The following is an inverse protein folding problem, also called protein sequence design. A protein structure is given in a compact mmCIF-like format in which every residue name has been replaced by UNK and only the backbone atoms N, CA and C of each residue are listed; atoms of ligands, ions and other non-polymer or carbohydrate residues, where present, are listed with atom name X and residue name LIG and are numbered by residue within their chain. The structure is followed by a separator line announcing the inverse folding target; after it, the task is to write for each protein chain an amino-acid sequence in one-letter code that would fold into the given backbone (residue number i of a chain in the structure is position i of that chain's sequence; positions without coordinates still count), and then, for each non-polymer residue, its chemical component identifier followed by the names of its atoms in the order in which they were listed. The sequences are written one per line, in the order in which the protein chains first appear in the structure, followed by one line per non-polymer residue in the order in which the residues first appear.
data_IF_023365722739
#
_entry.id   IF_023365722739
#
_cell.length_a   1.000
_cell.length_b   1.000
_cell.length_c   1.000
_cell.angle_alpha   90.00
_cell.angle_beta   90.00
_cell.angle_gamma   90.00
#
_symmetry.space_group_name_H-M   'P 1'
#
loop_
_entity.id
_entity.type
_entity.pdbx_description
1 polymer ?
#
# COMPACT_ATOMS: atom_id res chain seq x y z
N UNK A 1 -4.37 -17.09 -6.88
CA UNK A 1 -4.11 -15.87 -6.70
C UNK A 1 -5.00 -15.02 -8.42
N UNK A 2 -4.72 -15.97 -9.07
CA UNK A 2 -5.57 -15.25 -11.16
C UNK A 2 -6.68 -15.29 -10.54
N UNK A 3 -7.39 -15.92 -9.76
CA UNK A 3 -9.27 -15.84 -9.98
C UNK A 3 -9.36 -14.20 -8.97
N UNK A 4 -8.65 -13.74 -8.57
CA UNK A 4 -8.71 -12.83 -7.74
C UNK A 4 -9.07 -10.98 -8.78
N UNK A 5 -7.83 -11.43 -9.35
CA UNK A 5 -7.28 -10.60 -9.95
C UNK A 5 -8.59 -10.59 -11.68
N UNK A 6 -8.86 -11.71 -12.31
CA UNK A 6 -9.76 -12.06 -13.54
C UNK A 6 -10.89 -11.20 -13.27
N UNK A 7 -11.83 -11.58 -11.72
CA UNK A 7 -12.81 -10.30 -11.06
C UNK A 7 -12.45 -9.33 -11.34
N UNK A 8 -11.52 -8.87 -10.47
CA UNK A 8 -11.52 -7.59 -10.44
C UNK A 8 -11.12 -6.85 -11.99
N UNK A 9 -10.63 -7.08 -12.57
CA UNK A 9 -9.94 -6.71 -14.49
C UNK A 9 -12.01 -6.90 -14.77
N UNK A 10 -12.70 -7.66 -14.75
CA UNK A 10 -14.17 -7.56 -15.27
C UNK A 10 -14.43 -6.88 -15.03
N UNK A 11 -14.74 -6.44 -13.71
CA UNK A 11 -14.95 -5.17 -13.21
C UNK A 11 -14.91 -4.09 -13.57
N UNK A 12 -13.64 -3.69 -13.84
CA UNK A 12 -12.70 -2.60 -14.21
C UNK A 12 -13.04 -2.50 -15.96
N UNK A 13 -13.21 -3.34 -16.74
CA UNK A 13 -13.62 -3.19 -17.85
C UNK A 13 -15.28 -2.48 -18.14
N UNK A 14 -16.00 -2.80 -17.20
CA UNK A 14 -17.34 -2.67 -17.28
C UNK A 14 -17.38 -0.93 -16.60
N UNK A 15 -17.02 -0.54 -15.57
CA UNK A 15 -16.60 0.30 -15.12
C UNK A 15 -15.77 1.59 -16.44
N UNK A 16 -14.98 1.04 -17.31
CA UNK A 16 -14.66 1.64 -18.17
C UNK A 16 -15.36 2.18 -18.95
N UNK A 17 -16.44 1.28 -19.72
CA UNK A 17 -17.78 1.54 -20.69
C UNK A 17 -18.34 3.21 -20.27
N UNK A 18 -18.56 2.95 -18.75
CA UNK A 18 -19.25 4.00 -18.19
C UNK A 18 -18.69 4.86 -17.92
N UNK A 19 -17.02 5.73 -18.27
CA UNK A 19 -16.48 6.75 -18.10
C UNK A 19 -15.90 7.27 -19.51
N UNK A 20 -16.53 8.93 -19.62
CA UNK A 20 -16.31 9.98 -20.59
C UNK A 20 -15.05 9.73 -20.81
N UNK A 21 -14.37 9.41 -20.04
CA UNK A 21 -12.31 10.53 -20.74
C UNK A 21 -12.30 9.55 -22.07
N UNK A 22 -11.31 10.90 -22.52
CA UNK A 22 -10.84 10.36 -24.41
C UNK A 22 -9.96 9.56 -24.22
N UNK A 23 -9.39 8.55 -23.54
CA UNK A 23 -8.32 7.43 -23.53
C UNK A 23 -8.59 6.55 -22.30
N UNK A 24 -8.18 5.07 -23.12
CA UNK A 24 -8.69 3.72 -21.97
C UNK A 24 -7.49 4.21 -20.91
N UNK A 25 -6.63 4.68 -21.00
CA UNK A 25 -5.32 4.90 -19.58
C UNK A 25 -5.92 5.75 -18.44
N UNK A 26 -6.78 6.83 -19.42
CA UNK A 26 -7.44 7.72 -18.17
C UNK A 26 -8.56 6.95 -17.60
N UNK A 27 -9.18 6.45 -18.25
CA UNK A 27 -10.64 5.84 -17.58
C UNK A 27 -9.96 4.98 -16.64
N UNK A 28 -8.91 3.97 -17.17
CA UNK A 28 -8.32 2.97 -15.93
C UNK A 28 -7.85 3.78 -14.96
N UNK A 29 -6.83 4.76 -15.28
CA UNK A 29 -6.51 5.55 -13.73
C UNK A 29 -7.64 5.96 -12.90
N UNK A 30 -8.63 6.34 -13.09
CA UNK A 30 -10.00 6.96 -12.70
C UNK A 30 -10.42 5.59 -11.97
N UNK A 31 -10.89 4.68 -12.37
CA UNK A 31 -10.77 3.09 -11.80
C UNK A 31 -10.08 2.43 -10.78
N UNK A 32 -9.52 2.25 -11.78
CA UNK A 32 -8.15 1.95 -10.17
C UNK A 32 -7.63 3.38 -9.19
N UNK A 33 -8.01 4.52 -9.35
CA UNK A 33 -7.89 5.32 -8.23
C UNK A 33 -9.31 5.40 -7.24
N UNK A 34 -10.54 5.00 -7.65
CA UNK A 34 -11.62 5.00 -7.41
C UNK A 34 -11.51 3.74 -6.31
N UNK A 35 -11.64 2.60 -6.83
CA UNK A 35 -11.53 1.41 -5.94
C UNK A 35 -9.90 1.33 -4.90
N UNK A 36 -9.22 1.74 -5.04
CA UNK A 36 -8.01 2.26 -4.19
C UNK A 36 -8.99 3.34 -2.81
N UNK A 37 -9.53 4.07 -3.01
CA UNK A 37 -9.60 5.11 -2.30
C UNK A 37 -11.42 4.41 -1.82
N UNK A 38 -12.08 3.65 -2.46
CA UNK A 38 -12.86 2.48 -1.73
C UNK A 38 -12.60 1.93 -1.16
N UNK A 39 -11.47 1.30 -0.46
CA UNK A 39 -11.12 0.69 0.13
C UNK A 39 -10.84 -1.31 -0.37
N UNK A 40 -11.23 -0.92 -1.71
CA UNK A 40 -11.21 -2.42 -2.43
C UNK A 40 -10.10 -3.29 -3.18
N UNK A 41 -9.25 -1.97 -3.00
CA UNK A 41 -7.67 -2.64 -3.39
C UNK A 41 -7.09 -2.70 -2.15
N UNK A 42 -6.87 -3.75 -1.59
CA UNK A 42 -6.13 -3.42 0.05
C UNK A 42 -4.57 -2.99 0.15
N UNK A 43 -4.17 -2.14 1.38
CA UNK A 43 -2.79 -2.05 1.33
C UNK A 43 -2.15 -3.27 1.21
N UNK A 44 -1.32 -3.16 0.80
CA UNK A 44 0.07 -4.42 0.10
C UNK A 44 -0.31 -5.46 -0.97
N UNK A 45 -1.48 -5.22 -1.81
CA UNK A 45 -1.98 -5.71 -2.73
C UNK A 45 -0.96 -5.41 -3.79
N UNK A 46 -0.46 -6.84 -4.37
CA UNK A 46 0.36 -6.74 -5.85
C UNK A 46 -0.61 -5.92 -6.83
N UNK A 47 -0.14 -4.92 -7.55
CA UNK A 47 -0.55 -5.26 -8.92
C UNK A 47 -0.28 -6.12 -10.24
N UNK A 48 -0.89 -6.55 -10.68
CA UNK A 48 -0.77 -7.29 -12.24
C UNK A 48 -0.07 -6.55 -13.11
N UNK A 49 1.24 -6.94 -14.15
CA UNK A 49 1.83 -6.56 -14.82
C UNK A 49 1.04 -5.76 -16.04
N UNK A 50 1.14 -4.82 -16.40
CA UNK A 50 0.88 -4.10 -17.75
C UNK A 50 0.21 -4.36 -18.64
N UNK A 51 1.18 -6.00 -18.78
CA UNK A 51 1.15 -7.17 -20.24
C UNK A 51 -0.27 -7.69 -19.56
N UNK A 52 -0.40 -8.31 -18.59
CA UNK A 52 -1.80 -9.39 -18.11
C UNK A 52 -2.66 -8.19 -18.19
N UNK A 53 -2.98 -7.12 -17.31
CA UNK A 53 -4.49 -6.22 -17.56
C UNK A 53 -4.43 -5.83 -18.98
N UNK A 54 -3.44 -5.45 -19.64
CA UNK A 54 -3.89 -5.19 -21.25
C UNK A 54 -4.31 -6.17 -22.06
N UNK A 55 -4.28 -7.54 -21.61
CA UNK A 55 -4.56 -8.89 -22.07
C UNK A 55 -5.98 -9.10 -21.76
N UNK A 56 -6.41 -9.08 -20.25
CA UNK A 56 -7.88 -9.08 -19.68
C UNK A 56 -8.67 -8.15 -20.16
N UNK A 57 -8.24 -6.93 -20.17
CA UNK A 57 -9.32 -5.33 -20.89
C UNK A 57 -8.96 -5.27 -22.61
N UNK A 58 -8.11 -6.57 -22.83
CA UNK A 58 -8.38 -6.16 -24.46
C UNK A 58 -7.82 -4.54 -24.98
N UNK A 59 -6.77 -4.03 -24.48
CA UNK A 59 -6.67 -2.81 -24.70
C UNK A 59 -5.04 -3.11 -24.69
N UNK A 60 -4.81 -1.58 -25.04
CA UNK A 60 -3.05 -1.48 -25.34
C UNK A 60 -1.91 -1.36 -24.34
N UNK A 61 -1.20 -2.26 -23.95
CA UNK A 61 -0.12 -2.47 -22.84
C UNK A 61 0.67 -0.79 -22.76
N UNK A 62 0.61 -0.19 -23.50
CA UNK A 62 0.85 1.51 -23.63
C UNK A 62 -0.05 1.88 -22.41
N UNK A 63 -1.22 2.20 -23.03
CA UNK A 63 -2.61 2.55 -21.81
C UNK A 63 -2.23 2.54 -20.12
N UNK A 64 -2.31 1.26 -19.86
CA UNK A 64 -2.11 0.35 -18.75
C UNK A 64 -0.90 1.15 -18.09
N UNK A 65 -0.01 1.23 -18.77
CA UNK A 65 1.79 1.74 -18.49
C UNK A 65 1.44 3.38 -17.98
N UNK A 66 0.43 4.19 -19.00
CA UNK A 66 0.46 5.53 -18.44
C UNK A 66 -0.86 5.51 -17.57
N UNK A 67 -1.48 4.76 -17.10
CA UNK A 67 -2.43 4.77 -16.43
C UNK A 67 -1.25 4.44 -14.75
N UNK A 68 -0.68 3.28 -14.96
CA UNK A 68 0.06 3.36 -13.58
C UNK A 68 1.10 4.15 -13.55
N UNK A 69 1.65 4.39 -14.40
CA UNK A 69 2.96 6.06 -14.07
C UNK A 69 2.06 7.09 -13.20
N UNK A 70 0.69 7.62 -13.48
CA UNK A 70 0.02 8.31 -13.41
C UNK A 70 -0.26 8.13 -11.72
N UNK A 71 -0.64 6.82 -11.58
CA UNK A 71 -1.12 6.60 -10.09
C UNK A 71 0.22 6.24 -9.61
N UNK A 72 1.51 6.19 -9.57
CA UNK A 72 2.54 6.12 -9.10
C UNK A 72 3.01 7.70 -8.67
N UNK A 73 2.91 8.63 -10.24
CA UNK A 73 2.92 10.21 -10.00
C UNK A 73 2.05 10.77 -8.32
N UNK A 74 0.94 10.14 -8.17
CA UNK A 74 0.09 10.69 -7.13
C UNK A 74 0.08 9.47 -6.02
N UNK A 75 1.27 8.87 -6.12
CA UNK A 75 1.27 8.26 -4.61
C UNK A 75 0.48 6.95 -4.16
N UNK A 76 0.10 7.12 -5.36
CA UNK A 76 -1.87 5.73 -4.58
C UNK A 76 -1.08 4.50 -4.91
N UNK A 77 0.17 4.13 -5.62
CA UNK A 77 1.10 2.93 -5.84
C UNK A 77 2.35 2.95 -5.86
N UNK A 78 2.93 2.14 -5.28
CA UNK A 78 4.62 2.38 -5.36
C UNK A 78 4.94 0.96 -5.71
N UNK A 79 6.39 1.12 -6.54
CA UNK A 79 7.34 0.11 -7.01
C UNK A 79 8.11 -0.41 -5.94
N UNK A 80 8.42 -1.48 -5.93
CA UNK A 80 9.67 -2.84 -5.14
C UNK A 80 10.54 -2.76 -6.24
N UNK A 81 11.90 -3.10 -5.46
CA UNK A 81 12.77 -3.73 -6.20
C UNK A 81 12.19 -4.86 -7.34
N UNK A 82 12.40 -4.98 -8.14
CA UNK A 82 12.45 -5.92 -9.51
C UNK A 82 11.14 -5.19 -10.10
N UNK A 83 10.43 -4.34 -10.24
CA UNK A 83 9.91 -3.37 -10.76
C UNK A 83 7.75 -4.25 -10.72
N UNK A 84 8.29 -4.38 -9.29
CA UNK A 84 6.55 -4.79 -8.78
C UNK A 84 5.94 -3.83 -8.17
N UNK A 85 4.82 -3.49 -8.76
CA UNK A 85 3.91 -2.66 -8.02
C UNK A 85 2.79 -3.01 -7.05
N UNK A 86 2.83 -2.07 -6.21
CA UNK A 86 2.08 -2.45 -5.00
C UNK A 86 0.71 -1.32 -4.53
N UNK A 87 0.10 -1.73 -3.78
CA UNK A 87 -0.80 -0.48 -3.18
C UNK A 87 -0.02 -0.32 -1.57
N UNK A 88 0.30 1.35 -1.84
CA UNK A 88 0.97 1.53 -0.35
C UNK A 88 -0.24 1.41 0.80
N UNK A 89 0.36 1.14 2.09
CA UNK A 89 -0.10 1.72 2.99
C UNK A 89 -0.69 2.92 3.45
N UNK A 90 -2.24 3.70 4.53
CA UNK A 90 -2.17 4.83 4.87
C UNK A 90 -0.35 4.81 5.71
N UNK A 91 0.10 5.85 5.33
CA UNK A 91 1.20 6.48 6.23
C UNK A 91 2.72 6.07 5.04
N UNK A 92 2.58 5.56 4.47
CA UNK A 92 3.55 5.52 3.11
C UNK A 92 3.82 6.27 2.13
N UNK A 93 4.17 7.83 3.17
CA UNK A 93 4.80 8.62 1.93
C UNK A 93 5.79 7.90 1.07
N UNK A 94 5.64 7.95 -0.18
CA UNK A 94 6.45 7.33 -1.39
C UNK A 94 8.03 8.07 -1.15
N UNK A 95 8.58 8.43 -0.01
CA UNK A 95 10.31 8.64 -0.04
C UNK A 95 11.21 7.73 0.99
N UNK A 96 10.55 6.16 1.15
CA UNK A 96 11.40 5.16 1.71
C UNK A 96 11.26 4.05 1.24
N UNK A 97 11.71 3.89 -0.29
CA UNK A 97 11.54 2.65 -0.96
C UNK A 97 12.75 1.64 -0.50
N UNK A 98 13.89 2.11 -0.02
CA UNK A 98 14.97 1.56 0.13
C UNK A 98 14.50 0.87 1.99
N UNK A 99 14.21 0.77 2.78
CA UNK A 99 14.34 0.25 3.56
C UNK A 99 12.91 -0.90 4.30
N UNK A 100 13.25 -2.33 4.02
CA UNK A 100 12.50 -3.77 4.33
C UNK A 100 11.56 -4.24 4.04
N UNK A 101 11.50 -5.00 2.94
CA UNK A 101 11.39 -6.10 2.56
C UNK A 101 10.59 -6.54 4.25
N UNK A 102 9.45 -6.70 4.16
CA UNK A 102 8.08 -7.36 4.53
C UNK A 102 8.29 -6.84 5.72
N UNK A 103 8.95 -5.83 6.29
CA UNK A 103 8.84 -5.42 8.46
C UNK A 103 8.43 -4.81 8.43
N UNK A 104 8.01 -3.80 7.43
CA UNK A 104 7.25 -2.96 7.84
C UNK A 104 5.82 -3.55 7.68
N UNK A 105 5.52 -4.35 6.99
CA UNK A 105 3.81 -5.03 6.70
C UNK A 105 3.82 -6.05 7.64
N UNK A 106 4.81 -6.71 8.23
CA UNK A 106 4.74 -7.86 9.40
C UNK A 106 4.13 -6.68 10.84
N UNK A 107 5.42 -5.69 11.03
CA UNK A 107 5.01 -5.04 11.70
C UNK A 107 3.02 -3.77 12.07
N UNK A 108 2.88 -3.60 11.13
CA UNK A 108 1.52 -3.04 10.81
C UNK A 108 0.80 -4.04 10.48
N UNK A 109 1.07 -5.48 10.55
CA UNK A 109 -0.40 -6.48 10.35
C UNK A 109 -0.17 -6.77 11.73
N UNK A 110 0.82 -6.74 12.87
CA UNK A 110 0.83 -7.16 13.95
C UNK A 110 0.21 -5.64 14.72
N UNK A 111 0.21 -4.61 14.44
CA UNK A 111 -0.11 -2.85 15.35
C UNK A 111 -1.68 -3.58 15.07
N UNK A 112 -2.13 -3.94 13.96
CA UNK A 112 -3.72 -4.12 13.85
C UNK A 112 -4.33 -5.50 14.43
N UNK A 113 -3.43 -6.11 14.55
CA UNK A 113 -4.10 -7.40 15.36
C UNK A 113 -4.34 -6.86 16.59
N UNK A 114 -2.80 -6.53 17.16
CA UNK A 114 -2.49 -5.75 18.83
C UNK A 114 -3.97 -4.57 18.95
N UNK A 115 -4.15 -4.22 18.17
CA UNK A 115 -5.61 -2.55 18.26
C UNK A 115 -7.15 -3.75 18.15
N UNK A 116 -7.26 -5.07 17.31
CA UNK A 116 -8.03 -5.14 17.20
C UNK A 116 -8.78 -6.27 18.41
N UNK A 117 -7.59 -7.18 19.32
CA UNK A 117 -7.69 -7.76 20.49
C UNK A 117 -8.06 -6.80 21.80
N UNK A 118 -6.54 -5.60 21.56
CA UNK A 118 -7.30 -4.45 22.51
C UNK A 118 -8.95 -4.22 22.38
N UNK A 119 -9.27 -3.83 21.71
CA UNK A 119 -10.50 -3.39 21.43
C UNK A 119 -12.10 -4.62 21.64
N UNK A 120 -11.77 -5.86 21.25
CA UNK A 120 -12.19 -7.15 21.97
C UNK A 120 -12.09 -7.03 23.64
N UNK A 121 -11.06 -7.03 24.42
CA UNK A 121 -10.98 -6.73 25.62
C UNK A 121 -11.60 -5.28 26.08
N UNK A 122 -12.17 -4.37 25.18
CA UNK A 122 -12.95 -3.10 26.09
C UNK A 122 -12.04 -1.70 26.02
N UNK A 123 -10.76 -1.95 25.24
CA UNK A 123 -10.25 -0.73 25.14
C UNK A 123 -10.82 -0.12 24.11
N UNK A 124 -11.30 1.15 24.24
CA UNK A 124 -11.31 2.53 22.86
C UNK A 124 -9.93 2.38 22.27
N UNK A 125 -10.74 2.86 21.03
CA UNK A 125 -9.39 3.64 20.15
C UNK A 125 -8.66 4.75 20.43
N UNK A 126 -8.90 5.22 21.14
CA UNK A 126 -8.25 6.58 21.39
C UNK A 126 -7.40 6.08 22.93
N UNK A 127 -7.54 5.13 23.80
CA UNK A 127 -6.90 4.20 24.98
C UNK A 127 -5.86 3.88 23.88
N UNK A 128 -6.25 2.77 23.26
CA UNK A 128 -5.16 1.90 22.02
C UNK A 128 -4.02 2.96 21.74
N UNK A 129 -4.69 4.28 21.11
CA UNK A 129 -3.75 5.38 20.74
C UNK A 129 -2.59 5.48 21.37
N UNK A 130 -3.55 6.07 22.83
CA UNK A 130 -3.12 6.32 24.04
C UNK A 130 -1.48 5.38 24.60
N UNK A 131 -1.67 4.33 24.42
CA UNK A 131 -0.72 3.37 24.94
C UNK A 131 0.42 3.29 24.10
N UNK A 132 -0.11 3.34 22.73
CA UNK A 132 1.06 2.79 21.63
C UNK A 132 2.16 4.40 21.60
N UNK A 133 1.18 5.45 21.90
CA UNK A 133 2.45 6.71 21.66
C UNK A 133 3.23 7.01 23.16
N UNK A 134 2.69 6.03 24.45
CA UNK A 134 3.09 5.97 25.27
C UNK A 134 4.46 4.90 25.11
N UNK A 135 4.31 4.10 24.63
CA UNK A 135 5.13 2.97 24.02
C UNK A 135 6.30 3.67 22.82
N UNK A 136 6.27 3.83 21.77
CA UNK A 136 6.93 4.76 21.31
C UNK A 136 7.78 5.92 21.74
N UNK A 137 7.46 6.62 23.15
CA UNK A 137 8.28 7.52 23.87
C UNK A 137 9.05 6.40 24.36
N UNK A 138 8.81 5.54 25.27
CA UNK A 138 9.51 4.46 26.01
C UNK A 138 10.88 3.65 24.98
N UNK A 139 10.14 3.71 23.65
CA UNK A 139 11.30 3.18 22.86
C UNK A 139 12.13 3.78 22.38
N UNK A 140 11.90 5.38 22.32
CA UNK A 140 13.06 6.11 21.46
C UNK A 140 13.89 6.87 23.02
N UNK A 141 13.53 6.59 24.02
CA UNK A 141 14.08 6.79 25.46
C UNK A 141 15.49 5.47 25.20
N UNK A 142 14.71 4.24 25.13
CA UNK A 142 15.60 3.37 24.99
C UNK A 142 16.97 3.10 24.36
N UNK A 143 16.30 3.90 22.95
CA UNK A 143 17.51 3.82 21.46
C UNK A 143 18.70 4.84 21.88
N UNK A 144 18.09 6.24 23.02
CA UNK A 144 18.75 7.45 23.34
C UNK A 144 20.04 6.71 24.47
N UNK A 145 19.69 5.40 24.96
CA UNK A 145 20.56 5.17 26.19
C UNK A 145 21.58 3.92 26.27
N UNK A 146 20.95 3.08 24.80
CA UNK A 146 21.61 1.84 24.36
C UNK A 146 22.57 2.49 23.15
N UNK A 147 23.08 3.69 22.84
CA UNK A 147 24.25 4.20 22.00
C UNK A 147 25.53 3.17 22.96
N UNK A 148 26.24 2.93 21.46
CA UNK A 148 27.37 2.56 21.95
C UNK A 148 28.60 3.23 22.91
N UNK A 149 28.56 2.80 24.12
CA UNK A 149 29.38 3.16 25.17
C UNK A 149 31.01 3.30 24.41
N UNK A 150 31.67 4.74 24.03
CA UNK A 150 32.74 4.51 23.59
C UNK A 150 33.63 4.05 24.44
N UNK A 151 34.07 2.50 24.32
CA UNK A 151 35.32 1.56 24.70
C UNK A 151 36.16 2.91 24.39
N UNK A 152 36.63 3.54 24.90
CA UNK A 152 38.00 4.50 25.04
C UNK A 152 39.46 3.79 25.89
N UNK A 153 40.25 2.66 25.02
CA UNK A 153 41.12 2.80 25.04
C UNK A 153 41.50 2.56 26.36
N UNK A 154 42.71 1.66 26.07
CA UNK A 154 43.88 1.08 26.91
C UNK A 154 44.73 -0.03 26.08
#
# INVERSE_FOLDING_TARGET
MDEYWATRTGRWRKAMQNQSAPSFGERLFAVIRSDIAAGALPAGALLPTAERVAQELTIDAADVRSAYARLLADGLIAERNGGVLFIPGPGANGHDASVGDGTQIRFEAALLKAVREAAARGLSSSEATGIFKAAMVRLKDTERRGGPGSEDDR
#
